data_IF_265462075142
#
_entry.id   IF_265462075142
#
_cell.length_a   1.000
_cell.length_b   1.000
_cell.length_c   1.000
_cell.angle_alpha   90.00
_cell.angle_beta   90.00
_cell.angle_gamma   90.00
#
_symmetry.space_group_name_H-M   'P 1'
#
loop_
_entity.id
_entity.type
_entity.pdbx_description
1 polymer ?
#
# COMPACT_ATOMS: atom_id res chain seq x y z
N UNK A 1 6.37 12.71 25.21
CA UNK A 1 6.25 13.54 23.45
C UNK A 1 6.38 12.08 22.88
N UNK A 2 6.19 11.45 22.34
CA UNK A 2 4.88 10.12 22.49
C UNK A 2 4.47 10.48 20.61
N UNK A 3 5.23 9.04 20.29
CA UNK A 3 5.08 8.47 19.19
C UNK A 3 4.28 8.37 17.89
N UNK A 4 3.41 8.89 18.36
CA UNK A 4 1.76 8.96 17.75
C UNK A 4 1.86 9.82 16.37
N UNK A 5 2.90 11.22 16.74
CA UNK A 5 3.25 11.87 15.29
C UNK A 5 4.12 11.70 14.71
N UNK A 6 5.00 10.93 15.04
CA UNK A 6 6.06 10.08 14.36
C UNK A 6 5.95 8.85 13.82
N UNK A 7 4.60 8.33 13.79
CA UNK A 7 4.17 6.98 13.57
C UNK A 7 3.22 7.91 11.93
N UNK A 8 3.05 8.73 12.62
CA UNK A 8 1.73 9.72 11.65
C UNK A 8 2.74 10.00 10.29
N UNK A 9 3.79 10.67 10.80
CA UNK A 9 5.32 11.10 9.84
C UNK A 9 5.64 10.29 8.85
N UNK A 10 6.29 8.98 9.59
CA UNK A 10 6.86 8.10 8.81
C UNK A 10 5.54 7.17 8.11
N UNK A 11 4.46 7.27 7.86
CA UNK A 11 3.53 6.41 6.89
C UNK A 11 3.69 5.37 6.99
N UNK A 12 2.43 4.94 8.47
CA UNK A 12 2.39 4.30 8.52
C UNK A 12 3.19 2.58 8.13
N UNK A 13 4.14 2.12 8.99
CA UNK A 13 5.22 1.23 8.96
C UNK A 13 4.71 -0.54 7.94
N UNK A 14 3.66 -0.33 8.82
CA UNK A 14 3.08 -1.56 8.76
C UNK A 14 2.51 -2.03 7.00
N UNK A 15 1.49 -1.43 6.78
CA UNK A 15 1.20 -1.68 5.07
C UNK A 15 2.06 -1.69 4.16
N UNK A 16 2.89 -0.35 4.79
CA UNK A 16 4.45 -0.20 3.50
C UNK A 16 5.28 -1.92 3.71
N UNK A 17 5.43 -2.17 4.71
CA UNK A 17 6.25 -3.37 4.90
C UNK A 17 5.02 -4.64 3.87
N UNK A 18 4.42 -4.78 4.54
CA UNK A 18 3.79 -5.50 3.46
C UNK A 18 3.63 -5.76 1.71
N UNK A 19 3.60 -3.94 1.29
CA UNK A 19 3.48 -4.03 -0.01
C UNK A 19 5.05 -4.52 -0.55
N UNK A 20 5.74 -3.84 -0.17
CA UNK A 20 7.19 -4.06 -0.22
C UNK A 20 7.56 -5.73 -0.01
N UNK A 21 6.98 -6.60 1.18
CA UNK A 21 7.02 -7.91 0.77
C UNK A 21 5.83 -8.35 -0.79
N UNK A 22 4.86 -8.77 -0.73
CA UNK A 22 4.28 -8.54 -1.62
C UNK A 22 5.34 -8.46 -3.39
N UNK A 23 5.70 -6.93 -3.58
CA UNK A 23 6.78 -6.73 -4.54
C UNK A 23 7.85 -7.74 -4.78
N UNK A 24 8.14 -8.25 -3.44
CA UNK A 24 9.60 -9.21 -3.65
C UNK A 24 8.86 -9.97 -4.13
N UNK A 25 7.56 -11.28 -3.52
CA UNK A 25 7.05 -12.27 -3.79
C UNK A 25 6.91 -11.92 -5.34
N UNK A 26 6.19 -11.06 -5.68
CA UNK A 26 6.15 -11.07 -7.17
C UNK A 26 7.06 -11.20 -8.12
N UNK A 27 8.17 -10.42 -7.87
CA UNK A 27 9.40 -11.09 -8.27
C UNK A 27 10.23 -12.68 -8.32
N UNK A 28 9.74 -12.80 -7.51
CA UNK A 28 10.08 -14.51 -7.04
C UNK A 28 9.22 -15.03 -7.92
N UNK A 29 8.14 -14.96 -8.22
CA UNK A 29 6.94 -15.42 -8.78
C UNK A 29 7.08 -15.61 -10.16
N UNK A 30 7.29 -14.54 -10.43
CA UNK A 30 7.93 -14.27 -12.04
C UNK A 30 9.11 -15.05 -12.88
N UNK A 31 9.58 -15.52 -11.58
CA UNK A 31 10.50 -16.50 -12.32
C UNK A 31 10.42 -18.19 -11.94
N UNK A 32 9.75 -18.12 -10.72
CA UNK A 32 9.29 -19.71 -10.40
C UNK A 32 7.85 -20.59 -10.74
N UNK A 33 6.76 -19.60 -10.95
CA UNK A 33 5.61 -19.33 -10.95
C UNK A 33 4.77 -18.24 -11.98
N UNK A 34 4.72 -18.40 -13.55
CA UNK A 34 4.03 -16.89 -13.83
C UNK A 34 2.40 -17.15 -13.66
N UNK A 35 1.60 -18.05 -13.41
CA UNK A 35 0.19 -18.18 -12.89
C UNK A 35 0.05 -17.27 -11.36
N UNK A 36 1.22 -17.63 -10.54
CA UNK A 36 0.84 -16.95 -9.66
C UNK A 36 1.13 -14.89 -9.65
N UNK A 37 1.83 -14.42 -10.73
CA UNK A 37 1.98 -13.06 -10.45
C UNK A 37 1.08 -12.25 -10.36
N UNK A 38 -0.21 -12.45 -11.06
CA UNK A 38 -1.55 -11.60 -10.79
C UNK A 38 -2.57 -11.95 -10.08
N UNK A 39 -2.44 -13.26 -9.36
CA UNK A 39 -2.96 -13.05 -7.89
C UNK A 39 -2.08 -12.13 -6.75
N UNK A 40 -0.57 -12.52 -6.59
CA UNK A 40 -0.12 -11.60 -6.02
C UNK A 40 0.20 -9.97 -6.19
N UNK A 41 0.18 -9.44 -8.00
CA UNK A 41 -0.11 -8.16 -7.81
C UNK A 41 -1.62 -7.93 -7.63
N UNK A 42 -2.32 -8.34 -7.25
CA UNK A 42 -3.70 -7.88 -6.70
C UNK A 42 -4.46 -8.16 -5.58
N UNK A 43 -3.45 -8.73 -4.85
CA UNK A 43 -2.88 -8.97 -3.22
C UNK A 43 -2.20 -7.83 -2.78
N UNK A 44 -1.02 -7.15 -3.97
CA UNK A 44 -0.47 -5.76 -3.64
C UNK A 44 -2.04 -4.56 -3.10
N UNK A 45 -2.76 -5.07 -4.60
CA UNK A 45 -3.86 -3.61 -4.65
C UNK A 45 -4.59 -3.62 -3.25
N UNK A 46 -5.04 -5.01 -2.97
CA UNK A 46 -5.67 -5.20 -1.69
C UNK A 46 -5.09 -4.49 -0.40
N UNK A 47 -3.92 -4.96 -0.19
CA UNK A 47 -3.06 -4.37 0.97
C UNK A 47 -2.81 -2.87 1.09
N UNK A 48 -2.49 -2.23 -0.33
CA UNK A 48 -2.66 -0.69 -0.59
C UNK A 48 -3.93 -0.19 -0.04
N UNK A 49 -5.09 -0.41 -0.62
CA UNK A 49 -6.85 -0.04 -0.05
C UNK A 49 -6.90 -0.18 1.23
N UNK A 50 -6.69 -1.58 1.83
CA UNK A 50 -6.76 -1.75 3.50
C UNK A 50 -5.60 -1.26 4.26
N UNK A 51 -4.44 -0.60 3.71
CA UNK A 51 -3.41 0.54 4.40
C UNK A 51 -4.23 1.47 4.19
N UNK A 52 -4.34 1.88 3.28
CA UNK A 52 -5.37 3.69 3.36
C UNK A 52 -6.30 3.86 3.89
N UNK A 53 -7.33 2.89 4.45
CA UNK A 53 -8.54 2.59 5.01
C UNK A 53 -7.90 3.02 6.66
N UNK A 54 -6.89 1.86 7.19
CA UNK A 54 -6.25 1.98 8.04
C UNK A 54 -5.43 3.33 8.67
N UNK A 55 -4.97 3.99 7.68
CA UNK A 55 -4.59 5.13 7.50
C UNK A 55 -5.45 6.64 8.00
N UNK A 56 -6.61 6.00 7.10
CA UNK A 56 -7.76 7.18 7.75
C UNK A 56 -8.49 7.26 8.78
N UNK A 57 -8.65 5.55 9.47
CA UNK A 57 -9.55 5.28 10.59
C UNK A 57 -8.22 6.40 11.54
N UNK A 58 -7.09 6.42 11.81
CA UNK A 58 -6.43 6.54 12.38
C UNK A 58 -6.59 8.12 12.47
N UNK A 59 -6.60 8.72 11.43
CA UNK A 59 -6.68 10.17 11.38
C UNK A 59 -7.86 10.57 11.71
N UNK A 60 -8.68 9.87 11.51
CA UNK A 60 -10.12 10.32 11.93
C UNK A 60 -10.65 10.43 13.40
N UNK A 61 -9.58 9.23 13.76
CA UNK A 61 -9.37 8.70 15.55
C UNK A 61 -8.92 9.77 15.85
N UNK A 62 -7.61 10.69 15.32
CA UNK A 62 -6.83 11.50 16.51
C UNK A 62 -7.21 13.00 16.16
N UNK A 63 -8.26 13.43 15.05
CA UNK A 63 -9.11 14.33 14.87
C UNK A 63 -10.19 14.52 16.08
N UNK A 64 -10.98 12.93 16.21
CA UNK A 64 -11.88 12.99 17.39
C UNK A 64 -11.60 13.07 18.52
N UNK A 65 -10.12 13.54 19.08
CA UNK A 65 -9.27 13.52 20.25
C UNK A 65 -9.17 14.82 20.41
N UNK A 66 -8.72 15.90 19.35
CA UNK A 66 -7.85 16.67 18.91
C UNK A 66 -8.73 17.98 18.41
N UNK A 67 -9.89 18.69 18.55
CA UNK A 67 -10.55 19.39 17.88
C UNK A 67 -9.36 20.47 17.13
N UNK A 68 -8.79 21.17 18.19
CA UNK A 68 -7.68 22.02 17.57
C UNK A 68 -6.93 22.26 16.76
N UNK A 69 -6.69 21.10 16.24
CA UNK A 69 -5.65 20.34 15.24
C UNK A 69 -5.61 21.60 14.08
N UNK A 70 -4.42 22.11 13.91
CA UNK A 70 -4.07 22.51 12.40
C UNK A 70 -4.41 21.55 11.26
N UNK A 71 -4.69 22.56 10.43
CA UNK A 71 -5.44 22.40 9.01
C UNK A 71 -3.86 21.20 7.99
N UNK A 72 -2.73 22.19 8.12
CA UNK A 72 -1.42 22.09 7.98
C UNK A 72 -1.39 20.41 8.34
N UNK A 73 -1.61 19.88 9.94
CA UNK A 73 -1.79 18.61 10.13
C UNK A 73 -2.13 17.59 9.27
N UNK A 74 -3.52 18.31 9.13
CA UNK A 74 -4.62 17.79 8.68
C UNK A 74 -4.52 16.73 6.68
N UNK A 75 -3.77 17.90 6.27
CA UNK A 75 -3.57 17.70 4.87
C UNK A 75 -2.36 17.09 4.35
N UNK A 76 -1.19 16.85 5.59
CA UNK A 76 -0.11 16.24 5.53
C UNK A 76 -0.47 14.56 5.67
N UNK A 77 -1.45 14.30 7.11
CA UNK A 77 -2.09 13.09 7.54
C UNK A 77 -2.59 12.48 6.35
N UNK A 78 -3.46 13.68 5.14
CA UNK A 78 -4.32 12.82 4.17
C UNK A 78 -3.02 12.18 2.87
N UNK A 79 -2.18 13.29 2.86
CA UNK A 79 -1.16 12.86 1.78
C UNK A 79 -0.41 11.56 2.40
N UNK A 80 -0.33 11.34 3.22
CA UNK A 80 0.76 10.15 4.26
C UNK A 80 -0.13 8.92 3.78
N UNK A 81 -1.63 8.86 4.06
CA UNK A 81 -2.45 7.55 3.81
C UNK A 81 -3.06 7.63 2.56
N UNK A 82 -2.10 8.28 1.87
CA UNK A 82 -2.46 7.65 0.16
C UNK A 82 -1.28 7.17 -0.66
N UNK A 83 -0.11 7.50 0.80
CA UNK A 83 1.00 6.54 0.01
C UNK A 83 1.21 5.00 -0.04
N UNK A 84 0.50 4.34 0.70
CA UNK A 84 0.08 2.59 0.37
C UNK A 84 -0.69 2.59 -0.84
N UNK A 85 -1.54 3.61 -1.09
CA UNK A 85 -2.73 3.41 -2.38
C UNK A 85 -1.51 3.10 -3.56
N UNK A 86 -0.71 4.03 -3.43
CA UNK A 86 -0.35 4.75 -4.99
C UNK A 86 1.01 3.39 -5.27
N UNK A 87 1.32 3.01 -4.13
CA UNK A 87 2.38 1.76 -3.81
C UNK A 87 1.83 0.45 -4.18
N UNK A 88 0.51 0.07 -3.67
CA UNK A 88 -0.23 -0.63 -3.96
C UNK A 88 -0.43 -0.69 -5.65
N UNK A 89 -0.99 0.05 -6.07
CA UNK A 89 -1.14 -0.12 -7.38
C UNK A 89 -0.21 -0.02 -8.85
N UNK A 90 0.89 0.52 -7.77
CA UNK A 90 2.32 0.04 -8.94
C UNK A 90 2.42 -1.01 -9.01
N UNK A 91 2.67 -2.07 -7.41
CA UNK A 91 2.56 -3.56 -7.51
C UNK A 91 1.60 -4.26 -8.36
N UNK A 92 0.59 -3.61 -8.50
CA UNK A 92 -0.43 -4.49 -9.06
C UNK A 92 -0.52 -4.08 -10.55
N UNK A 93 0.03 -3.63 -11.02
CA UNK A 93 0.61 -2.75 -12.49
C UNK A 93 1.61 -3.94 -12.81
N UNK A 94 3.23 -3.74 -12.13
CA UNK A 94 3.75 -4.60 -12.40
C UNK A 94 3.48 -5.98 -12.50
N UNK A 95 2.73 -6.63 -11.84
CA UNK A 95 2.48 -8.05 -11.83
C UNK A 95 1.38 -8.18 -12.81
N UNK A 96 0.37 -7.49 -13.13
CA UNK A 96 0.09 -7.63 -14.65
C UNK A 96 0.69 -7.63 -15.86
N UNK A 97 1.59 -6.19 -15.61
CA UNK A 97 2.32 -6.91 -17.04
C UNK A 97 3.31 -8.15 -17.30
N UNK A 98 3.51 -8.42 -16.15
CA UNK A 98 4.29 -9.69 -15.78
C UNK A 98 3.99 -11.01 -15.98
N UNK A 99 2.70 -10.99 -15.86
CA UNK A 99 1.68 -11.56 -16.28
C UNK A 99 1.27 -11.83 -17.71
N UNK A 100 0.99 -10.76 -18.56
CA UNK A 100 0.69 -10.78 -19.63
C UNK A 100 2.02 -11.24 -20.57
N UNK A 101 2.91 -10.79 -20.03
CA UNK A 101 4.19 -10.61 -21.13
C UNK A 101 4.53 -12.63 -20.70
N UNK A 102 4.23 -13.30 -20.02
CA UNK A 102 4.40 -14.88 -19.27
C UNK A 102 3.75 -15.62 -19.68
N UNK A 103 2.12 -14.94 -20.06
CA UNK A 103 1.01 -15.95 -20.63
C UNK A 103 1.61 -16.32 -22.02
N UNK A 104 1.50 -18.13 -21.90
CA UNK A 104 2.15 -18.65 -23.33
C UNK A 104 1.06 -18.24 -24.56
N UNK A 105 1.20 -17.38 -25.29
CA UNK A 105 0.43 -17.47 -26.44
C UNK A 105 -0.39 -18.79 -26.71
N UNK A 106 -1.43 -18.90 -26.35
CA UNK A 106 -2.18 -20.25 -26.51
C UNK A 106 -2.28 -20.28 -27.95
N UNK A 107 -1.82 -21.40 -28.42
CA UNK A 107 -2.08 -21.89 -30.09
C UNK A 107 -3.51 -23.39 -29.90
#
# INVERSE_FOLDING_TARGET
MNSIFVFFIQGNPVPMGIITLILVLVFLAAWKAPAWVSNLGKLGLVTGILGTLFGISQMLDYLGGNAETPAAVIYRGLKVTLIPLYYGIFVYIIGLIISTVQKPRLR
#
